data_IF_187840727417
#
_entry.id   IF_187840727417
#
_cell.length_a   1.000
_cell.length_b   1.000
_cell.length_c   1.000
_cell.angle_alpha   90.00
_cell.angle_beta   90.00
_cell.angle_gamma   90.00
#
_symmetry.space_group_name_H-M   'P 1'
#
loop_
_entity.id
_entity.type
_entity.pdbx_description
1 polymer ?
#
# COMPACT_ATOMS: atom_id res chain seq x y z
N UNK A 1 -14.32 2.47 3.66
CA UNK A 1 -13.64 3.46 2.83
C UNK A 1 -13.71 2.50 1.72
N UNK A 2 -13.59 3.77 0.62
CA UNK A 2 -12.91 3.22 -1.08
C UNK A 2 -12.37 4.00 -0.67
N UNK A 3 -10.80 3.73 -0.98
CA UNK A 3 -9.69 4.45 -1.32
C UNK A 3 -9.18 3.81 -2.78
N UNK A 4 -9.41 4.39 -3.62
CA UNK A 4 -8.75 4.38 -5.26
C UNK A 4 -7.16 3.84 -5.00
N UNK A 5 -7.04 2.98 -6.50
CA UNK A 5 -5.39 3.10 -6.19
C UNK A 5 -4.57 3.95 -6.38
N UNK A 6 -5.05 4.89 -6.60
CA UNK A 6 -4.59 6.61 -7.08
C UNK A 6 -4.40 7.36 -5.40
N UNK A 7 -5.26 7.20 -4.72
CA UNK A 7 -5.25 7.21 -3.26
C UNK A 7 -4.47 6.60 -2.73
N UNK A 8 -4.28 5.15 -2.48
CA UNK A 8 -2.91 4.62 -2.02
C UNK A 8 -1.36 5.03 -2.48
N UNK A 9 -1.30 5.07 -3.60
CA UNK A 9 -0.39 5.70 -4.45
C UNK A 9 0.19 7.00 -4.31
N UNK A 10 -0.62 7.58 -3.83
CA UNK A 10 -0.30 9.17 -3.17
C UNK A 10 -0.04 8.71 -1.77
N UNK A 11 -0.70 7.87 -1.15
CA UNK A 11 -0.25 7.53 0.93
C UNK A 11 1.24 7.18 0.79
N UNK A 12 1.21 6.02 0.16
CA UNK A 12 2.27 5.64 -0.10
C UNK A 12 3.92 6.19 -0.70
N UNK A 13 3.38 7.17 -1.43
CA UNK A 13 4.56 7.51 -2.02
C UNK A 13 5.21 6.46 -3.41
N UNK A 14 4.36 5.79 -4.18
CA UNK A 14 4.45 5.11 -5.27
C UNK A 14 3.76 5.37 -6.43
N UNK A 15 4.38 5.27 -7.57
CA UNK A 15 3.31 5.09 -8.62
C UNK A 15 2.08 4.46 -8.58
N UNK A 16 1.19 5.31 -9.13
CA UNK A 16 -0.24 3.97 -9.42
C UNK A 16 0.03 2.85 -9.98
N UNK A 17 0.88 2.64 -11.20
CA UNK A 17 1.39 1.20 -11.92
C UNK A 17 2.06 0.46 -10.68
N UNK A 18 2.46 0.82 -9.64
CA UNK A 18 3.22 -0.18 -8.66
C UNK A 18 2.02 -0.60 -7.83
N UNK A 19 1.23 -0.05 -7.20
CA UNK A 19 -0.10 -0.06 -6.98
C UNK A 19 -0.50 -1.70 -7.73
N UNK A 20 -1.42 -1.22 -9.11
CA UNK A 20 -1.53 -1.88 -9.82
C UNK A 20 -0.96 -3.01 -9.76
N UNK A 21 0.34 -3.01 -9.76
CA UNK A 21 1.30 -4.35 -10.14
C UNK A 21 0.93 -5.55 -9.14
N UNK A 22 1.27 -4.92 -7.78
CA UNK A 22 0.81 -5.46 -6.37
C UNK A 22 -0.47 -6.29 -6.42
N UNK A 23 -1.63 -5.50 -6.39
CA UNK A 23 -2.52 -5.81 -6.64
C UNK A 23 -3.30 -7.03 -7.47
N UNK A 24 -2.47 -7.30 -8.69
CA UNK A 24 -2.35 -8.12 -9.85
C UNK A 24 -1.27 -9.46 -9.73
N UNK A 25 -0.90 -9.46 -8.78
CA UNK A 25 0.05 -10.42 -7.93
C UNK A 25 1.71 -10.26 -9.17
N UNK A 26 1.60 -9.25 -10.04
CA UNK A 26 2.76 -9.38 -10.48
C UNK A 26 4.49 -9.10 -9.78
N UNK A 27 4.12 -8.05 -8.67
CA UNK A 27 5.86 -7.52 -7.83
C UNK A 27 4.87 -7.65 -6.34
N UNK A 28 5.76 -8.28 -5.71
CA UNK A 28 5.87 -7.78 -4.01
C UNK A 28 6.09 -6.02 -3.45
N UNK A 29 5.95 -5.48 -3.06
CA UNK A 29 6.78 -4.42 -2.13
C UNK A 29 8.22 -4.61 -2.00
N UNK A 30 8.85 -3.67 -1.53
CA UNK A 30 10.28 -4.11 -0.81
C UNK A 30 10.19 -4.18 0.27
N UNK A 31 11.41 -4.22 1.27
CA UNK A 31 11.01 -4.00 2.91
C UNK A 31 10.76 -2.57 3.16
N UNK A 32 10.88 -1.40 2.60
CA UNK A 32 10.84 -0.03 2.82
C UNK A 32 9.88 0.19 2.66
N UNK A 33 9.05 -0.42 1.54
CA UNK A 33 7.46 0.02 0.85
C UNK A 33 6.53 -0.71 1.91
N UNK A 34 7.30 -2.07 2.37
CA UNK A 34 6.06 -2.92 3.45
C UNK A 34 6.09 -1.88 4.86
N UNK A 35 7.17 -1.17 5.20
CA UNK A 35 7.18 -0.90 6.54
C UNK A 35 6.19 0.53 6.29
N UNK A 36 6.23 1.26 5.17
CA UNK A 36 5.92 2.69 4.85
C UNK A 36 3.89 2.17 4.48
N UNK A 37 3.55 0.95 3.99
CA UNK A 37 2.36 0.43 3.61
C UNK A 37 1.91 -0.45 5.21
N UNK A 38 2.38 -0.62 5.96
CA UNK A 38 2.14 -0.84 7.64
C UNK A 38 2.02 -0.05 8.39
N UNK A 39 2.37 1.09 8.26
CA UNK A 39 2.37 2.41 9.43
C UNK A 39 1.24 2.97 8.63
N UNK A 40 1.26 2.82 6.95
CA UNK A 40 -0.04 3.74 6.63
C UNK A 40 -1.38 3.11 7.10
N UNK A 41 -1.50 1.73 7.45
CA UNK A 41 -2.62 1.01 7.56
C UNK A 41 -2.60 1.13 9.42
N UNK A 42 -1.97 1.32 10.09
CA UNK A 42 -1.68 1.12 11.79
C UNK A 42 -2.42 3.07 11.90
N UNK A 43 -1.88 3.67 11.17
CA UNK A 43 -2.43 5.34 11.28
C UNK A 43 -3.65 5.11 11.08
N UNK A 44 -4.67 4.22 10.02
CA UNK A 44 -5.72 4.36 9.55
C UNK A 44 -6.63 3.35 10.38
N UNK A 45 -6.02 3.09 11.46
CA UNK A 45 -6.71 1.96 12.50
C UNK A 45 -6.62 0.80 12.01
N UNK A 46 -5.94 -0.03 11.16
CA UNK A 46 -6.31 -1.54 10.24
C UNK A 46 -5.06 -2.12 10.97
N UNK A 47 -5.69 -2.93 11.59
CA UNK A 47 -4.82 -3.99 12.51
C UNK A 47 -4.13 -4.73 11.31
N UNK A 48 -3.12 -4.63 11.31
CA UNK A 48 -1.97 -5.83 10.25
C UNK A 48 -1.63 -6.57 11.55
N UNK A 49 -1.85 -7.98 12.08
CA UNK A 49 -1.65 -8.71 12.66
C UNK A 49 -2.28 -10.32 12.18
N UNK A 50 -1.33 -10.88 11.92
CA UNK A 50 -1.54 -12.07 11.31
C UNK A 50 -2.28 -13.21 12.03
#
# INVERSE_FOLDING_TARGET
>A
MNMSQEDLARALNVSFATINRWENGKTRPNKLTMQVFISFCEQNGISIMD
#
